data_IF_499925526366
#
_entry.id   IF_499925526366
#
_cell.length_a   1.000
_cell.length_b   1.000
_cell.length_c   1.000
_cell.angle_alpha   90.00
_cell.angle_beta   90.00
_cell.angle_gamma   90.00
#
_symmetry.space_group_name_H-M   'P 1'
#
loop_
_entity.id
_entity.type
_entity.pdbx_description
1 polymer ?
#
# COMPACT_ATOMS: atom_id res chain seq x y z
N UNK A 1 -10.24 35.48 10.37
CA UNK A 1 -9.87 34.88 8.66
C UNK A 1 -10.57 33.52 9.40
N UNK A 2 -11.09 32.82 8.36
CA UNK A 2 -11.78 31.51 8.11
C UNK A 2 -9.94 31.01 7.55
N UNK A 3 -10.43 29.54 8.82
CA UNK A 3 -8.89 28.98 7.82
C UNK A 3 -9.72 28.14 6.42
N UNK A 4 -9.44 28.04 5.38
CA UNK A 4 -9.58 27.35 4.37
C UNK A 4 -9.14 25.83 4.66
N UNK A 5 -9.87 25.09 4.85
CA UNK A 5 -9.90 23.68 4.80
C UNK A 5 -9.78 23.20 3.71
N UNK A 6 -8.03 23.22 3.60
CA UNK A 6 -7.74 22.37 2.26
C UNK A 6 -8.61 21.12 2.04
N UNK A 7 -9.30 20.79 1.37
CA UNK A 7 -10.23 19.72 1.16
C UNK A 7 -9.28 18.12 1.45
N UNK A 8 -9.73 17.64 2.58
CA UNK A 8 -9.43 16.72 3.10
C UNK A 8 -10.13 15.33 2.24
N UNK A 9 -9.91 15.55 1.15
CA UNK A 9 -10.32 13.80 0.12
C UNK A 9 -9.63 12.83 1.32
N UNK A 10 -10.20 11.67 1.79
CA UNK A 10 -9.94 10.93 2.51
C UNK A 10 -9.02 9.80 1.61
N UNK A 11 -7.95 8.99 2.22
CA UNK A 11 -6.87 8.88 1.83
C UNK A 11 -7.22 7.56 0.76
N UNK A 12 -6.93 7.12 0.09
CA UNK A 12 -6.93 6.38 -1.11
C UNK A 12 -5.97 4.95 -0.54
N UNK A 13 -6.99 4.15 -0.26
CA UNK A 13 -6.36 3.07 0.51
C UNK A 13 -6.21 2.08 -1.12
N UNK A 14 -4.82 1.35 -1.35
CA UNK A 14 -4.23 0.40 -2.89
C UNK A 14 -4.01 -0.53 -1.67
N UNK A 15 -4.30 -1.92 -2.27
CA UNK A 15 -3.76 -3.15 -2.13
C UNK A 15 -3.40 -4.06 -3.30
N UNK A 16 -1.31 -4.03 -2.88
CA UNK A 16 -0.29 -4.21 -3.77
C UNK A 16 -0.48 -6.16 -3.84
N UNK A 17 -0.81 -7.37 -4.59
CA UNK A 17 -0.98 -8.07 -4.45
C UNK A 17 0.71 -8.76 -5.33
N UNK A 18 1.41 -9.47 -4.58
CA UNK A 18 3.10 -10.03 -5.36
C UNK A 18 2.48 -11.32 -5.45
N UNK A 19 3.15 -12.06 -6.74
CA UNK A 19 2.47 -13.28 -6.37
C UNK A 19 4.20 -14.17 -6.34
N UNK A 20 4.67 -13.74 -5.46
CA UNK A 20 6.09 -14.21 -5.00
C UNK A 20 6.40 -14.73 -3.31
N UNK A 21 7.13 -15.84 -3.21
CA UNK A 21 7.11 -16.20 -2.10
C UNK A 21 7.87 -15.60 -1.41
N UNK A 22 8.14 -13.96 -1.60
CA UNK A 22 8.86 -13.20 -0.34
C UNK A 22 8.67 -13.40 1.00
N UNK A 23 9.59 -13.49 2.01
CA UNK A 23 9.69 -13.28 3.41
C UNK A 23 9.42 -12.00 3.80
N UNK A 24 9.18 -11.91 4.91
CA UNK A 24 8.49 -10.64 5.38
C UNK A 24 9.68 -9.18 5.55
N UNK A 25 10.59 -9.69 6.09
CA UNK A 25 12.09 -9.14 5.11
C UNK A 25 12.42 -8.61 4.30
N UNK A 26 12.79 -9.41 3.68
CA UNK A 26 12.56 -9.31 2.03
C UNK A 26 11.43 -8.49 1.08
N UNK A 27 10.56 -8.26 1.71
CA UNK A 27 9.57 -7.66 1.03
C UNK A 27 9.55 -5.96 1.84
N UNK A 28 9.96 -5.99 2.71
CA UNK A 28 9.50 -4.82 3.72
C UNK A 28 11.28 -4.18 2.82
N UNK A 29 12.69 -4.54 2.26
CA UNK A 29 13.42 -4.12 1.66
C UNK A 29 13.24 -3.77 0.38
N UNK A 30 12.70 -4.59 0.08
CA UNK A 30 12.41 -4.26 -1.45
C UNK A 30 11.50 -3.67 -2.08
N UNK A 31 10.31 -3.51 -1.66
CA UNK A 31 9.22 -2.82 -1.25
C UNK A 31 8.64 -1.49 -0.33
N UNK A 32 8.52 -2.10 0.78
CA UNK A 32 7.92 -1.09 1.77
C UNK A 32 8.78 -0.04 1.90
N UNK A 33 10.16 -0.56 2.01
CA UNK A 33 10.97 0.82 2.25
C UNK A 33 11.62 2.11 0.97
N UNK A 34 11.01 1.55 0.02
CA UNK A 34 11.25 2.32 -1.47
C UNK A 34 9.56 3.06 -1.40
N UNK A 35 9.18 2.50 -0.61
CA UNK A 35 7.69 3.23 -0.67
C UNK A 35 7.77 4.30 0.07
N UNK A 36 8.23 3.89 1.32
CA UNK A 36 8.51 4.84 2.02
C UNK A 36 9.19 6.17 1.82
N UNK A 37 9.95 5.73 1.36
CA UNK A 37 11.15 6.87 0.84
C UNK A 37 10.25 7.64 0.31
N UNK A 38 9.63 7.26 -1.38
CA UNK A 38 9.01 8.05 -1.99
C UNK A 38 7.81 9.04 -1.17
N UNK A 39 7.48 8.12 -0.33
CA UNK A 39 6.09 8.78 0.43
C UNK A 39 6.75 10.02 1.05
N UNK A 40 7.57 10.05 2.01
CA UNK A 40 8.57 10.79 2.44
C UNK A 40 9.03 12.01 1.80
N UNK A 41 9.62 11.84 0.66
CA UNK A 41 9.65 12.79 -0.48
C UNK A 41 8.64 13.43 -1.14
N UNK A 42 7.13 12.90 -0.70
CA UNK A 42 6.44 13.64 -1.58
C UNK A 42 5.10 13.99 -0.73
N UNK A 43 5.34 13.82 0.82
CA UNK A 43 3.88 14.51 1.73
C UNK A 43 2.71 13.64 1.21
N UNK A 44 3.04 12.14 0.27
CA UNK A 44 2.27 11.43 -0.69
C UNK A 44 1.09 10.89 0.09
N UNK A 45 1.62 9.73 0.96
CA UNK A 45 1.05 8.51 1.44
C UNK A 45 1.71 8.41 2.42
N UNK A 46 1.73 6.61 2.79
CA UNK A 46 2.31 5.62 3.57
C UNK A 46 1.97 4.35 3.38
N UNK A 47 2.31 3.36 3.89
CA UNK A 47 2.41 1.99 3.85
C UNK A 47 1.92 1.60 5.17
N UNK A 48 0.81 1.46 5.10
CA UNK A 48 -0.16 1.36 6.43
C UNK A 48 -0.39 -0.27 6.84
N UNK A 49 0.12 -1.49 5.89
CA UNK A 49 0.16 -2.86 6.40
C UNK A 49 1.06 -3.62 5.32
N UNK A 50 0.99 -4.79 5.56
CA UNK A 50 1.37 -6.10 4.36
C UNK A 50 1.35 -7.44 5.30
N UNK A 51 1.01 -8.41 4.47
CA UNK A 51 1.43 -9.45 4.97
C UNK A 51 2.46 -10.79 3.74
N UNK A 52 1.95 -11.93 4.58
CA UNK A 52 2.84 -12.78 3.74
C UNK A 52 1.85 -14.18 3.48
N UNK A 53 1.20 -14.93 2.23
CA UNK A 53 0.33 -15.93 2.39
C UNK A 53 1.09 -16.76 2.56
N UNK A 54 0.60 -17.87 2.92
CA UNK A 54 0.92 -19.53 3.37
C UNK A 54 -0.12 -20.22 3.00
N UNK A 55 0.26 -21.33 1.74
CA UNK A 55 -0.53 -22.35 1.49
C UNK A 55 0.70 -23.30 1.44
N UNK A 56 0.01 -24.28 2.23
CA UNK A 56 0.53 -26.12 2.94
C UNK A 56 2.25 -25.12 3.87
N UNK A 57 1.79 -24.74 4.70
CA UNK A 57 3.30 -24.39 5.06
C UNK A 57 4.61 -23.38 4.48
N UNK A 58 4.23 -23.20 2.97
CA UNK A 58 5.19 -22.54 2.10
C UNK A 58 4.62 -20.88 2.09
N UNK A 59 5.32 -19.92 1.71
CA UNK A 59 5.17 -18.37 1.58
C UNK A 59 4.88 -18.74 -0.23
N UNK A 60 3.77 -18.62 -0.72
CA UNK A 60 3.02 -18.39 -1.99
C UNK A 60 3.10 -16.93 -2.38
N UNK A 61 2.63 -16.20 -2.01
CA UNK A 61 2.33 -14.56 -2.22
C UNK A 61 2.61 -13.37 -0.81
N UNK A 62 3.16 -11.99 -1.18
CA UNK A 62 2.64 -11.41 -0.07
C UNK A 62 1.74 -9.96 -0.75
N UNK A 63 1.91 -9.36 0.25
CA UNK A 63 0.64 -8.03 0.18
C UNK A 63 1.36 -6.89 0.73
N UNK A 64 1.27 -5.68 0.18
CA UNK A 64 1.35 -4.39 0.83
C UNK A 64 -0.32 -3.63 0.22
N UNK A 65 -0.37 -3.42 1.90
CA UNK A 65 -1.04 -1.78 2.15
C UNK A 65 -0.69 -0.74 1.89
N UNK A 66 -1.05 0.24 0.58
CA UNK A 66 -0.82 1.64 1.36
C UNK A 66 -1.92 2.40 0.91
N UNK A 67 -1.84 4.06 1.84
CA UNK A 67 -2.48 5.23 1.47
C UNK A 67 -1.61 5.77 0.61
N UNK A 68 -2.76 6.72 -0.11
CA UNK A 68 -2.22 7.93 -1.03
C UNK A 68 -3.26 8.51 -1.02
N UNK A 69 -2.25 10.05 -0.73
CA UNK A 69 -3.42 11.33 -0.75
C UNK A 69 -3.93 11.66 -2.13
N UNK A 70 -3.36 11.24 -3.10
CA UNK A 70 -3.67 11.75 -4.69
C UNK A 70 -3.29 10.50 -5.83
N UNK A 71 -4.45 10.16 -6.61
CA UNK A 71 -4.32 9.34 -7.40
C UNK A 71 -3.20 9.58 -8.39
N UNK A 72 -2.68 10.71 -8.91
CA UNK A 72 -1.43 11.14 -9.85
C UNK A 72 0.02 10.14 -9.16
N UNK A 73 -0.28 9.52 -7.87
CA UNK A 73 0.83 9.18 -7.15
C UNK A 73 1.26 7.27 -7.81
N UNK A 74 0.22 6.74 -8.33
CA UNK A 74 -0.41 5.43 -8.71
C UNK A 74 0.85 5.13 -9.88
N UNK A 75 1.22 5.76 -10.79
CA UNK A 75 2.79 5.75 -11.67
C UNK A 75 3.72 5.44 -10.73
N UNK A 76 4.31 6.24 -10.17
CA UNK A 76 5.50 6.63 -9.13
C UNK A 76 5.36 5.03 -8.29
N UNK A 77 4.14 4.83 -7.43
CA UNK A 77 4.23 3.67 -6.97
C UNK A 77 4.79 2.43 -7.68
N UNK A 78 3.71 2.14 -8.88
CA UNK A 78 3.83 1.54 -10.34
C UNK A 78 5.63 1.00 -10.58
N UNK A 79 6.00 1.86 -10.59
CA UNK A 79 7.66 2.24 -11.02
C UNK A 79 8.56 2.05 -9.83
N UNK A 80 8.18 2.41 -8.50
CA UNK A 80 8.75 1.74 -7.46
C UNK A 80 8.60 0.24 -7.66
N UNK A 81 7.71 -0.15 -7.16
CA UNK A 81 6.93 -1.70 -7.30
C UNK A 81 7.90 -2.86 -8.70
N UNK A 82 7.65 -1.92 -9.62
CA UNK A 82 8.59 -2.44 -11.03
C UNK A 82 10.87 -2.01 -10.79
N UNK A 83 10.77 -1.27 -10.08
CA UNK A 83 12.23 -1.24 -9.86
C UNK A 83 12.88 -2.48 -8.56
N UNK A 84 11.80 -2.63 -7.94
CA UNK A 84 11.79 -3.50 -7.02
C UNK A 84 11.59 -5.51 -7.06
N UNK A 85 11.53 -5.20 -8.72
CA UNK A 85 11.38 -6.84 -9.15
C UNK A 85 9.92 -6.97 -9.05
N UNK A 86 9.04 -6.46 -8.87
CA UNK A 86 7.69 -6.64 -8.60
C UNK A 86 7.36 -7.65 -10.21
N UNK A 87 6.46 -8.79 -10.26
CA UNK A 87 6.41 -9.70 -11.61
C UNK A 87 5.43 -8.90 -12.46
N UNK A 88 4.71 -9.16 -13.35
CA UNK A 88 4.41 -8.54 -14.37
C UNK A 88 2.82 -8.43 -13.91
N UNK A 89 2.23 -9.68 -13.52
CA UNK A 89 1.00 -10.12 -12.62
C UNK A 89 0.59 -9.93 -11.34
N UNK A 90 1.73 -8.55 -10.57
CA UNK A 90 1.38 -8.30 -9.81
C UNK A 90 -0.04 -7.19 -9.75
N UNK A 91 -0.83 -7.89 -9.06
CA UNK A 91 -2.57 -7.29 -9.12
C UNK A 91 -2.40 -5.94 -7.92
N UNK A 92 -3.00 -5.06 -8.35
CA UNK A 92 -3.03 -3.23 -7.57
C UNK A 92 -4.62 -3.28 -7.62
N UNK A 93 -5.03 -3.43 -6.89
CA UNK A 93 -6.41 -3.08 -6.80
C UNK A 93 -6.97 -1.62 -5.49
N UNK A 94 -7.77 -0.69 -5.69
CA UNK A 94 -7.87 -0.05 -4.93
C UNK A 94 -9.37 -0.26 -4.16
N UNK A 95 -9.14 -0.21 -2.25
CA UNK A 95 -9.83 -0.47 -1.52
C UNK A 95 -11.26 0.34 -1.56
N UNK A 96 -12.23 0.35 -0.56
CA UNK A 96 -12.75 1.27 0.01
C UNK A 96 -12.22 1.79 1.73
N UNK A 97 -12.10 3.15 1.74
CA UNK A 97 -11.90 4.19 3.03
C UNK A 97 -12.36 3.36 4.20
N UNK A 98 -11.66 2.43 5.35
CA UNK A 98 -12.39 2.38 6.38
C UNK A 98 -12.91 3.14 7.04
N UNK A 99 -14.12 3.84 6.58
CA UNK A 99 -15.16 4.55 7.60
C UNK A 99 -14.53 4.09 9.54
N UNK A 100 -13.41 4.74 10.23
CA UNK A 100 -13.63 3.84 11.41
C UNK A 100 -14.72 3.55 12.38
N UNK A 101 -16.13 4.51 11.65
CA UNK A 101 -17.33 4.10 12.30
C UNK A 101 -17.68 2.94 12.08
N UNK A 102 -17.99 2.15 11.29
CA UNK A 102 -17.97 0.28 11.17
C UNK A 102 -17.42 -0.18 11.83
N UNK A 103 -16.17 0.12 12.35
CA UNK A 103 -15.63 -1.07 13.44
C UNK A 103 -16.12 -1.13 15.15
N UNK A 104 -16.75 -0.04 15.52
CA UNK A 104 -17.23 -0.11 16.81
C UNK A 104 -18.61 -0.61 16.73
N UNK A 105 -19.13 -1.08 16.27
CA UNK A 105 -20.64 -1.72 16.58
C UNK A 105 -21.32 -3.15 16.43
N UNK A 106 -19.81 -4.26 16.52
CA UNK A 106 -20.25 -5.20 16.22
C UNK A 106 -19.65 -5.96 17.55
N UNK A 107 -18.97 -5.68 18.59
CA UNK A 107 -19.12 -6.23 19.54
C UNK A 107 -20.50 -6.45 21.12
#
# INVERSE_FOLDING_TARGET
MPIDEAGSSAPIRINVMIPQPLQPLERGERFELPLCDLFDETDGGDVVGGGTMLEQGKITSANIEIEINDESLLPKVIETLRAGKAPDDTEISIGEPINQTKLLRDF
#
